data_IF_035455383991
#
_entry.id   IF_035455383991
#
_cell.length_a   1.000
_cell.length_b   1.000
_cell.length_c   1.000
_cell.angle_alpha   90.00
_cell.angle_beta   90.00
_cell.angle_gamma   90.00
#
_symmetry.space_group_name_H-M   'P 1'
#
loop_
_entity.id
_entity.type
_entity.pdbx_description
1 polymer ?
#
# COMPACT_ATOMS: atom_id res chain seq x y z
N UNK A 1 -5.92 3.22 17.77
CA UNK A 1 -5.52 3.89 19.08
C UNK A 1 -4.08 3.45 19.19
N UNK A 2 -3.21 2.44 18.84
CA UNK A 2 -1.68 2.51 18.66
C UNK A 2 -1.03 4.05 17.91
N UNK A 3 -1.62 4.31 16.69
CA UNK A 3 -0.83 5.39 16.24
C UNK A 3 -1.63 7.02 16.89
N UNK A 4 -2.42 6.89 17.14
CA UNK A 4 -2.29 8.20 18.48
C UNK A 4 -1.74 7.95 19.45
N UNK A 5 -1.43 6.89 19.78
CA UNK A 5 -0.43 6.81 20.94
C UNK A 5 0.50 6.91 20.92
N UNK A 6 0.95 6.85 19.71
CA UNK A 6 2.90 7.33 19.32
C UNK A 6 3.06 8.76 18.78
N UNK A 7 1.64 8.61 17.72
CA UNK A 7 1.46 10.47 17.58
C UNK A 7 1.49 11.61 19.10
N UNK A 8 1.03 11.23 20.05
CA UNK A 8 1.09 11.65 21.35
C UNK A 8 2.58 11.86 21.74
N UNK A 9 3.00 10.67 21.66
CA UNK A 9 4.66 10.38 22.60
C UNK A 9 5.82 10.98 21.69
N UNK A 10 5.64 11.79 20.18
CA UNK A 10 6.38 11.66 19.70
C UNK A 10 6.39 13.87 19.75
N UNK A 11 7.79 14.33 19.84
CA UNK A 11 7.87 15.44 20.06
C UNK A 11 8.44 15.90 19.04
N UNK A 12 8.66 16.06 18.41
CA UNK A 12 9.35 16.58 16.74
C UNK A 12 8.30 16.75 16.05
N UNK A 13 8.13 17.94 15.19
CA UNK A 13 7.00 18.32 14.52
C UNK A 13 7.14 17.89 13.07
N UNK A 14 8.17 17.25 12.90
CA UNK A 14 8.25 16.46 11.32
C UNK A 14 8.43 15.25 11.86
N UNK A 15 8.41 14.64 12.45
CA UNK A 15 8.44 13.17 12.78
C UNK A 15 7.07 13.29 12.63
N UNK A 16 6.15 14.34 13.87
CA UNK A 16 4.90 13.43 13.99
C UNK A 16 4.03 13.78 12.99
N UNK A 17 4.31 14.52 11.71
CA UNK A 17 3.10 14.88 10.53
C UNK A 17 3.74 13.57 10.06
N UNK A 18 4.83 13.06 10.17
CA UNK A 18 5.04 11.64 9.36
C UNK A 18 4.21 10.53 10.03
N UNK A 19 4.40 10.32 10.83
CA UNK A 19 3.82 9.85 11.59
C UNK A 19 1.54 9.75 11.48
N UNK A 20 1.55 10.67 11.91
CA UNK A 20 0.14 11.25 10.96
C UNK A 20 -0.65 11.27 9.70
N UNK A 21 0.56 11.18 9.11
CA UNK A 21 0.67 10.69 7.42
C UNK A 21 0.31 9.09 7.39
N UNK A 22 0.77 8.29 7.97
CA UNK A 22 1.38 6.89 8.05
C UNK A 22 -0.46 6.67 8.14
N UNK A 23 -1.46 7.45 8.76
CA UNK A 23 -3.07 6.82 9.23
C UNK A 23 -3.97 7.23 7.78
N UNK A 24 -3.00 8.13 7.15
CA UNK A 24 -4.19 8.07 5.56
C UNK A 24 -4.22 7.10 4.60
N UNK A 25 -2.83 6.04 4.63
CA UNK A 25 -3.27 4.69 4.21
C UNK A 25 -4.41 3.85 4.51
N UNK A 26 -4.42 3.52 6.13
CA UNK A 26 -6.21 3.15 6.76
C UNK A 26 -7.45 4.17 5.70
N UNK A 27 -7.31 5.07 5.47
CA UNK A 27 -8.44 5.91 4.51
C UNK A 27 -8.34 5.40 3.22
N UNK A 28 -7.28 5.41 2.44
CA UNK A 28 -7.08 5.07 1.24
C UNK A 28 -7.19 3.91 1.14
N UNK A 29 -7.39 2.48 1.75
CA UNK A 29 -8.10 1.06 1.93
C UNK A 29 -9.10 1.22 1.91
N UNK A 30 -9.57 1.99 3.28
CA UNK A 30 -11.21 2.22 2.79
C UNK A 30 -11.98 3.16 1.40
N UNK A 31 -11.22 3.85 0.61
CA UNK A 31 -11.41 4.86 -0.36
C UNK A 31 -11.39 3.74 -1.44
N UNK A 32 -9.94 2.91 -1.77
CA UNK A 32 -10.25 1.91 -2.66
C UNK A 32 -11.28 0.78 -2.46
N UNK A 33 -12.02 0.46 -1.42
CA UNK A 33 -13.19 -0.22 -1.17
C UNK A 33 -14.55 0.24 -1.54
N UNK A 34 -14.64 1.63 -0.62
CA UNK A 34 -15.87 2.19 -1.46
C UNK A 34 -15.97 2.70 -2.99
N UNK A 35 -14.34 3.15 -3.87
CA UNK A 35 -14.66 2.61 -5.46
C UNK A 35 -14.79 1.36 -5.77
N UNK A 36 -14.03 -0.15 -5.30
CA UNK A 36 -14.27 -1.25 -5.79
C UNK A 36 -16.23 -1.17 -5.83
N UNK A 37 -16.77 -1.08 -4.80
CA UNK A 37 -17.99 -1.30 -4.63
C UNK A 37 -18.94 -0.54 -5.08
N UNK A 38 -18.49 1.30 -5.57
CA UNK A 38 -19.16 1.53 -6.86
C UNK A 38 -19.14 1.42 -7.87
N UNK A 39 -17.79 1.07 -8.35
CA UNK A 39 -17.45 0.87 -9.96
C UNK A 39 -18.15 -1.01 -10.48
N UNK A 40 -18.39 -2.08 -9.18
CA UNK A 40 -18.97 -2.91 -9.60
C UNK A 40 -20.61 -3.03 -9.60
N UNK A 41 -21.11 -1.32 -9.01
CA UNK A 41 -22.36 -1.60 -8.64
C UNK A 41 -23.17 -2.35 -7.60
N UNK A 42 -22.30 -3.14 -6.78
CA UNK A 42 -22.17 -3.99 -5.60
C UNK A 42 -23.36 -4.16 -5.08
N UNK A 43 -24.47 -5.06 -4.61
CA UNK A 43 -25.29 -5.00 -3.49
C UNK A 43 -24.82 -3.93 -2.15
N UNK A 44 -26.05 -3.44 -1.56
CA UNK A 44 -25.70 -2.66 -0.66
C UNK A 44 -24.93 -2.75 1.10
N UNK A 45 -25.57 -4.06 1.09
CA UNK A 45 -24.78 -4.93 2.14
C UNK A 45 -22.97 -4.73 2.01
N UNK A 46 -22.36 -5.01 0.98
CA UNK A 46 -21.05 -5.05 0.94
C UNK A 46 -20.83 -3.08 1.26
N UNK A 47 -21.59 -1.97 1.15
CA UNK A 47 -21.17 -1.01 1.52
C UNK A 47 -21.11 -0.19 3.47
N UNK A 48 -22.04 -1.65 3.94
CA UNK A 48 -22.19 -1.32 5.12
C UNK A 48 -20.98 -2.42 5.96
N UNK A 49 -20.02 -2.40 5.62
CA UNK A 49 -18.55 -2.93 6.40
C UNK A 49 -17.80 -1.54 6.13
N UNK A 50 -18.10 -0.79 5.78
CA UNK A 50 -17.53 0.22 5.48
C UNK A 50 -17.47 1.24 6.51
N UNK A 51 -16.07 1.23 7.42
CA UNK A 51 -16.41 1.96 8.66
C UNK A 51 -16.10 3.45 8.53
N UNK A 52 -17.44 3.87 9.06
CA UNK A 52 -17.61 5.87 8.54
C UNK A 52 -16.81 6.36 10.41
N UNK A 53 -16.24 5.62 10.57
CA UNK A 53 -15.27 6.42 11.81
C UNK A 53 -14.14 7.67 11.36
N UNK A 54 -13.96 8.41 11.58
CA UNK A 54 -12.87 9.17 10.75
C UNK A 54 -11.91 9.45 11.65
N UNK A 55 -10.85 8.91 11.01
CA UNK A 55 -9.23 8.46 10.74
C UNK A 55 -8.64 9.61 10.97
N UNK A 56 -8.74 10.49 9.88
CA UNK A 56 -7.61 11.64 9.69
C UNK A 56 -8.69 13.26 9.29
N UNK A 57 -8.63 12.44 7.64
CA UNK A 57 -10.19 13.29 6.89
C UNK A 57 -11.72 12.40 7.20
N UNK A 58 -12.41 13.50 6.82
CA UNK A 58 -13.98 13.24 7.53
C UNK A 58 -14.27 12.97 6.09
N UNK A 59 -14.41 11.52 5.55
CA UNK A 59 -14.81 11.01 4.41
C UNK A 59 -16.05 10.12 4.70
N UNK A 60 -17.42 10.11 3.83
CA UNK A 60 -18.40 9.41 3.41
C UNK A 60 -17.94 8.27 2.76
N UNK A 61 -17.73 7.31 3.21
CA UNK A 61 -17.23 5.87 2.27
C UNK A 61 -18.63 5.38 1.53
N UNK A 62 -19.75 5.30 2.67
CA UNK A 62 -20.87 4.47 1.87
C UNK A 62 -21.67 5.83 0.81
N UNK A 63 -21.30 7.41 1.28
CA UNK A 63 -21.58 7.75 0.08
C UNK A 63 -20.97 7.45 -1.32
N UNK A 64 -19.85 7.63 -1.50
CA UNK A 64 -19.03 7.19 -2.76
C UNK A 64 -19.29 5.95 -3.09
N UNK A 65 -19.64 4.83 -2.55
CA UNK A 65 -19.78 3.61 -2.75
C UNK A 65 -21.65 3.12 -3.48
N UNK A 66 -22.08 4.36 -3.22
CA UNK A 66 -23.50 4.84 -3.82
C UNK A 66 -23.51 6.47 -4.75
N UNK A 67 -22.07 6.70 -5.00
CA UNK A 67 -22.58 7.88 -5.88
C UNK A 67 -22.86 8.03 -7.29
N UNK A 68 -23.31 8.20 -8.15
CA UNK A 68 -23.83 8.13 -9.04
C UNK A 68 -22.68 8.11 -10.13
N UNK A 69 -21.86 8.99 -10.03
CA UNK A 69 -20.75 9.25 -10.96
C UNK A 69 -18.73 9.29 -10.42
N UNK A 70 -18.60 9.44 -11.48
CA UNK A 70 -16.67 10.14 -10.31
C UNK A 70 -17.05 11.23 -9.93
N UNK A 71 -17.87 12.60 -10.81
CA UNK A 71 -17.96 13.77 -10.48
C UNK A 71 -18.21 14.33 -9.24
N UNK A 72 -18.81 13.19 -8.87
CA UNK A 72 -19.72 13.25 -7.56
C UNK A 72 -19.21 13.09 -6.45
N UNK A 73 -18.49 11.36 -6.28
CA UNK A 73 -16.99 11.21 -5.80
C UNK A 73 -15.88 12.56 -5.78
N UNK A 74 -15.43 12.79 -6.57
CA UNK A 74 -14.27 14.21 -6.28
C UNK A 74 -15.24 15.46 -6.06
N UNK A 75 -16.24 15.16 -5.91
CA UNK A 75 -16.98 16.65 -5.17
C UNK A 75 -16.85 15.92 -3.83
N UNK A 76 -17.36 15.15 -3.21
CA UNK A 76 -17.51 14.26 -2.14
C UNK A 76 -15.93 14.82 -1.23
N UNK A 77 -14.89 14.41 -2.01
CA UNK A 77 -13.31 14.12 -1.86
C UNK A 77 -13.15 15.51 -2.21
N UNK A 78 -13.04 16.86 -2.32
CA UNK A 78 -12.95 17.87 -2.54
C UNK A 78 -12.32 18.33 -1.37
N UNK A 79 -12.52 18.33 -0.34
CA UNK A 79 -11.99 18.70 0.91
C UNK A 79 -10.71 17.68 1.69
N UNK A 80 -10.30 17.28 0.53
CA UNK A 80 -9.43 15.54 0.94
C UNK A 80 -7.97 15.98 0.10
N UNK A 81 -6.75 15.11 0.65
CA UNK A 81 -5.81 15.50 -0.43
C UNK A 81 -6.05 14.09 -1.64
N UNK A 82 -7.27 13.20 -1.67
CA UNK A 82 -7.71 12.43 -2.43
C UNK A 82 -8.32 12.53 -3.59
N UNK A 83 -8.96 13.67 -3.90
CA UNK A 83 -9.61 14.23 -5.18
C UNK A 83 -8.48 14.47 -6.41
N UNK A 84 -7.46 15.01 -6.06
CA UNK A 84 -6.80 15.44 -6.75
C UNK A 84 -6.01 14.38 -7.67
N UNK A 85 -5.63 13.42 -7.37
CA UNK A 85 -5.03 12.04 -7.92
C UNK A 85 -5.56 11.62 -8.07
N UNK A 86 -7.10 11.36 -8.03
CA UNK A 86 -8.60 10.89 -8.83
C UNK A 86 -8.65 11.38 -10.03
N UNK A 87 -8.69 12.72 -10.40
CA UNK A 87 -9.01 13.90 -11.13
C UNK A 87 -7.84 13.34 -12.28
N UNK A 88 -7.04 13.43 -11.72
CA UNK A 88 -5.92 13.59 -12.53
C UNK A 88 -5.79 11.63 -13.30
N UNK A 89 -6.49 10.73 -13.15
CA UNK A 89 -6.46 9.66 -13.59
C UNK A 89 -8.00 9.43 -14.42
N UNK A 90 -8.89 10.03 -14.11
CA UNK A 90 -9.77 10.10 -14.77
C UNK A 90 -10.01 9.65 -16.07
N UNK A 91 -8.78 10.27 -17.15
CA UNK A 91 -9.14 10.24 -18.42
C UNK A 91 -8.88 8.72 -18.86
N UNK A 92 -7.83 8.26 -17.75
CA UNK A 92 -7.41 6.28 -18.11
C UNK A 92 -8.84 5.47 -17.85
N UNK A 93 -9.41 6.50 -16.86
CA UNK A 93 -10.18 5.29 -15.94
C UNK A 93 -11.62 5.17 -17.04
N UNK A 94 -11.81 6.43 -18.04
CA UNK A 94 -12.97 6.66 -18.32
C UNK A 94 -13.10 5.95 -20.04
N UNK A 95 -11.59 6.37 -19.85
CA UNK A 95 -11.41 5.59 -21.80
C UNK A 95 -11.04 3.77 -21.05
N UNK A 96 -10.96 3.56 -20.11
CA UNK A 96 -10.35 1.96 -20.08
C UNK A 96 -11.75 1.26 -19.41
N UNK A 97 -12.01 1.59 -18.47
CA UNK A 97 -13.54 1.42 -17.45
C UNK A 97 -12.32 0.17 -16.29
N UNK A 98 -10.86 0.84 -16.23
CA UNK A 98 -10.44 -0.09 -15.37
C UNK A 98 -10.26 0.85 -14.17
N UNK A 99 -10.63 0.79 -13.39
CA UNK A 99 -10.40 0.86 -11.72
C UNK A 99 -9.03 0.63 -10.95
N UNK A 100 -8.13 0.05 -11.69
CA UNK A 100 -6.72 -0.18 -11.15
C UNK A 100 -6.38 1.59 -11.81
N UNK A 101 -6.55 2.29 -12.53
CA UNK A 101 -5.82 3.86 -12.49
C UNK A 101 -6.28 4.92 -11.48
N UNK A 102 -7.15 4.34 -11.16
CA UNK A 102 -7.99 5.58 -9.60
C UNK A 102 -7.02 4.82 -8.19
N UNK A 103 -7.32 4.00 -8.42
CA UNK A 103 -6.64 3.17 -6.79
C UNK A 103 -4.89 3.20 -6.96
N UNK A 104 -4.24 2.93 -8.16
CA UNK A 104 -2.84 3.12 -8.08
C UNK A 104 -2.58 5.10 -7.82
N UNK A 105 -3.20 5.42 -8.46
CA UNK A 105 -2.87 7.22 -8.72
C UNK A 105 -2.98 7.74 -7.02
N UNK A 106 -4.45 7.00 -6.26
CA UNK A 106 -3.72 7.13 -4.82
C UNK A 106 -2.65 6.95 -4.17
N UNK A 107 -2.34 5.15 -4.77
CA UNK A 107 -0.53 5.10 -3.93
C UNK A 107 0.42 5.47 -4.44
N UNK A 108 0.04 6.63 -5.64
CA UNK A 108 1.53 7.21 -5.70
C UNK A 108 1.54 8.45 -5.27
N UNK A 109 0.47 9.16 -5.19
CA UNK A 109 0.32 10.50 -4.40
C UNK A 109 0.65 10.30 -3.35
N UNK A 110 -0.14 8.89 -2.41
CA UNK A 110 0.32 9.23 -1.06
C UNK A 110 1.73 8.84 -0.54
N UNK A 111 2.60 7.76 -1.48
CA UNK A 111 3.71 7.76 -1.27
C UNK A 111 4.71 9.11 -1.87
N UNK A 112 4.19 9.81 -2.50
CA UNK A 112 5.15 11.30 -3.14
C UNK A 112 4.71 12.16 -1.74
N UNK A 113 3.58 12.25 -1.17
CA UNK A 113 3.64 12.97 0.01
C UNK A 113 4.18 12.91 0.87
N UNK A 114 4.45 11.38 1.29
CA UNK A 114 5.53 10.43 2.33
C UNK A 114 6.58 10.85 1.67
N UNK A 115 7.36 10.90 0.77
CA UNK A 115 8.73 11.04 0.94
C UNK A 115 9.13 12.14 0.62
N UNK A 116 7.94 13.10 -0.02
CA UNK A 116 7.93 14.89 0.69
C UNK A 116 8.47 14.98 2.21
N UNK A 117 7.85 14.13 2.68
CA UNK A 117 7.81 14.87 4.58
C UNK A 117 8.95 13.84 4.95
N UNK A 118 9.55 12.90 4.48
CA UNK A 118 10.78 12.28 4.62
C UNK A 118 12.00 13.08 4.38
N UNK A 119 11.98 13.58 3.62
CA UNK A 119 13.54 14.52 2.98
C UNK A 119 13.31 16.07 3.59
N UNK A 120 11.96 15.97 4.93
CA UNK A 120 12.35 16.87 5.74
C UNK A 120 12.62 16.37 7.15
N UNK A 121 13.17 15.90 6.99
CA UNK A 121 13.21 15.16 8.11
C UNK A 121 15.13 15.02 8.63
N UNK A 122 15.49 14.78 9.58
CA UNK A 122 16.98 15.13 10.00
C UNK A 122 17.51 13.64 8.48
N UNK A 123 18.95 14.13 8.83
CA UNK A 123 20.14 12.81 7.87
C UNK A 123 19.61 11.63 8.02
N UNK A 124 19.97 11.62 9.54
CA UNK A 124 19.70 10.06 10.39
C UNK A 124 18.19 9.22 10.22
N UNK A 125 17.03 10.35 10.50
CA UNK A 125 16.46 9.65 10.71
C UNK A 125 15.65 9.25 8.85
N UNK A 126 15.87 10.55 7.54
CA UNK A 126 15.57 10.36 6.40
C UNK A 126 16.33 8.80 6.11
N UNK A 127 17.31 8.18 6.35
CA UNK A 127 18.00 7.19 6.08
C UNK A 127 17.42 5.63 6.50
N UNK A 128 16.96 5.95 7.87
CA UNK A 128 16.05 4.78 8.46
C UNK A 128 14.80 5.12 8.03
N UNK A 129 13.91 6.24 7.50
CA UNK A 129 12.49 6.20 7.02
C UNK A 129 12.46 5.29 5.50
N UNK A 130 13.51 6.03 4.89
CA UNK A 130 13.80 5.96 3.71
C UNK A 130 13.99 3.75 3.55
N UNK A 131 14.83 3.43 4.44
CA UNK A 131 15.25 1.82 4.59
C UNK A 131 13.83 1.27 4.87
N UNK A 132 12.97 1.93 5.79
CA UNK A 132 11.31 0.88 5.72
C UNK A 132 10.72 1.37 4.66
N UNK A 133 10.40 2.55 4.27
CA UNK A 133 9.28 3.08 3.58
C UNK A 133 9.80 2.52 1.96
N UNK A 134 10.78 2.30 1.79
CA UNK A 134 11.42 1.58 0.56
C UNK A 134 10.89 0.64 0.25
N UNK A 135 11.10 -0.39 1.45
CA UNK A 135 10.93 -2.22 1.30
C UNK A 135 9.02 -2.20 1.24
N UNK A 136 8.73 -1.05 1.81
CA UNK A 136 6.95 -1.72 1.85
C UNK A 136 6.70 -0.55 0.12
N UNK A 137 7.38 0.26 -0.41
CA UNK A 137 6.93 0.51 -1.86
C UNK A 137 7.58 -0.14 -2.68
N UNK A 138 8.67 -0.83 -2.77
CA UNK A 138 9.10 -1.98 -3.16
C UNK A 138 7.91 -2.93 -3.37
N UNK A 139 7.40 -3.79 -2.24
CA UNK A 139 6.02 -4.59 -2.13
C UNK A 139 5.04 -4.16 -2.93
N UNK A 140 4.18 -2.28 -2.83
CA UNK A 140 3.40 -2.40 -3.18
C UNK A 140 3.55 -2.34 -5.23
N UNK A 141 4.70 -1.72 -5.36
CA UNK A 141 5.15 -1.97 -6.87
C UNK A 141 5.05 -3.92 -7.23
N UNK A 142 5.82 -4.55 -6.37
CA UNK A 142 5.56 -5.64 -6.86
C UNK A 142 4.52 -6.72 -7.13
N UNK A 143 3.07 -6.28 -6.02
CA UNK A 143 2.02 -6.32 -6.20
C UNK A 143 1.13 -5.74 -7.46
N UNK A 144 1.76 -4.60 -8.29
CA UNK A 144 0.72 -3.65 -9.32
C UNK A 144 1.46 -4.61 -10.08
N UNK A 145 3.22 -4.80 -10.44
CA UNK A 145 3.31 -5.30 -11.58
C UNK A 145 2.84 -6.67 -11.62
N UNK A 146 2.61 -7.57 -10.59
CA UNK A 146 2.32 -8.92 -10.84
C UNK A 146 0.63 -8.98 -11.01
N UNK A 147 -0.33 -8.05 -10.70
CA UNK A 147 -1.66 -7.27 -11.94
C UNK A 147 -1.50 -6.91 -12.71
N UNK A 148 -0.64 -6.33 -12.98
CA UNK A 148 -0.57 -5.34 -14.56
C UNK A 148 -0.55 -7.11 -15.84
N UNK A 149 0.59 -7.58 -15.16
CA UNK A 149 1.10 -9.14 -15.94
C UNK A 149 -0.65 -9.51 -16.11
N UNK A 150 -1.25 -10.14 -14.95
CA UNK A 150 -2.16 -11.11 -15.19
C UNK A 150 -3.42 -10.78 -16.03
N UNK A 151 -3.76 -8.90 -15.75
CA UNK A 151 -4.95 -8.42 -16.27
C UNK A 151 -5.14 -7.81 -17.12
N UNK A 152 -3.48 -7.13 -17.73
CA UNK A 152 -3.82 -5.69 -18.26
C UNK A 152 -2.35 -6.34 -18.98
N UNK A 153 -2.42 -6.26 -20.61
CA UNK A 153 -1.43 -6.26 -21.77
C UNK A 153 -0.99 -4.26 -21.87
N UNK A 154 -0.04 -4.12 -20.93
CA UNK A 154 0.80 -2.71 -21.15
C UNK A 154 1.51 -2.36 -21.63
N UNK A 155 2.07 -1.69 -22.37
CA UNK A 155 3.85 -1.49 -22.96
C UNK A 155 4.41 -1.11 -21.23
N UNK A 156 6.03 -1.31 -21.84
CA UNK A 156 6.70 -0.66 -20.85
C UNK A 156 6.57 0.40 -20.31
N UNK A 157 6.38 1.28 -21.56
CA UNK A 157 6.23 3.09 -21.26
C UNK A 157 5.05 3.62 -19.97
N UNK A 158 3.78 2.66 -20.21
CA UNK A 158 2.40 2.40 -19.75
C UNK A 158 2.86 1.98 -18.09
N UNK A 159 3.75 0.90 -17.98
CA UNK A 159 3.91 0.49 -16.52
C UNK A 159 5.31 1.63 -15.97
N UNK A 160 5.92 2.05 -16.48
CA UNK A 160 7.04 2.98 -16.08
C UNK A 160 5.89 4.21 -15.53
N UNK A 161 5.07 4.23 -16.40
CA UNK A 161 4.22 5.83 -15.69
C UNK A 161 3.55 5.47 -14.51
N UNK A 162 2.89 4.35 -14.41
CA UNK A 162 2.32 3.71 -12.45
C UNK A 162 3.05 2.98 -11.72
N UNK A 163 4.57 3.44 -11.46
CA UNK A 163 5.48 2.77 -10.78
C UNK A 163 5.54 3.60 -9.94
N UNK A 164 5.36 3.36 -8.53
CA UNK A 164 5.38 4.07 -7.11
C UNK A 164 6.80 4.35 -6.70
N UNK A 165 7.36 5.50 -7.13
CA UNK A 165 8.83 6.60 -6.84
C UNK A 165 9.03 6.09 -4.83
N UNK A 166 10.29 6.18 -4.91
CA UNK A 166 10.87 5.63 -3.86
C UNK A 166 11.04 4.08 -3.04
N UNK A 167 10.94 3.14 -4.33
CA UNK A 167 11.03 2.13 -3.95
C UNK A 167 12.49 1.71 -3.34
N UNK A 168 13.22 0.81 -2.80
CA UNK A 168 14.32 0.55 -2.40
C UNK A 168 15.42 -0.27 -3.51
N UNK A 169 14.52 -1.36 -4.31
CA UNK A 169 15.06 -2.06 -4.91
C UNK A 169 13.96 -1.85 -6.41
N UNK A 170 12.78 -1.37 -6.35
CA UNK A 170 12.08 -1.75 -7.31
C UNK A 170 11.80 -0.13 -7.96
N UNK A 171 12.26 0.26 -8.81
CA UNK A 171 12.12 1.45 -9.40
C UNK A 171 12.41 1.20 -10.67
N UNK A 172 11.78 3.12 -11.61
CA UNK A 172 11.78 3.20 -12.38
C UNK A 172 12.92 2.70 -13.45
N UNK A 173 14.05 2.99 -12.99
CA UNK A 173 15.67 2.40 -13.16
C UNK A 173 15.79 1.19 -13.54
N UNK A 174 15.74 0.52 -12.31
CA UNK A 174 15.88 -1.21 -12.24
C UNK A 174 14.94 -1.84 -13.42
N UNK A 175 13.89 -1.45 -13.24
CA UNK A 175 13.18 -1.81 -14.15
C UNK A 175 13.01 -1.72 -15.89
N UNK A 176 13.90 -0.27 -16.14
CA UNK A 176 13.67 -0.16 -17.06
C UNK A 176 15.17 -0.53 -17.44
N UNK A 177 16.32 -1.06 -16.61
CA UNK A 177 17.03 -1.71 -16.92
C UNK A 177 17.40 -3.09 -17.49
N UNK A 178 16.41 -3.94 -16.61
CA UNK A 178 15.95 -5.21 -16.65
C UNK A 178 15.44 -5.41 -18.06
N UNK A 179 14.78 -4.62 -18.40
CA UNK A 179 14.14 -4.59 -20.31
C UNK A 179 14.95 -5.20 -21.18
N UNK A 180 14.90 -6.81 -21.76
CA UNK A 180 15.48 -7.37 -22.26
C UNK A 180 15.00 -7.88 -23.57
N UNK A 181 13.48 -7.69 -23.62
CA UNK A 181 12.53 -8.00 -24.30
C UNK A 181 10.84 -7.43 -24.08
N UNK A 182 10.49 -7.60 -24.96
CA UNK A 182 8.89 -7.57 -24.99
C UNK A 182 8.25 -8.77 -24.19
N UNK A 183 8.53 -9.08 -23.70
CA UNK A 183 8.26 -10.55 -23.34
C UNK A 183 7.66 -10.55 -21.40
N UNK A 184 6.56 -10.14 -21.60
CA UNK A 184 6.04 -9.81 -20.04
C UNK A 184 6.65 -10.92 -19.07
N UNK A 185 6.27 -11.74 -19.52
CA UNK A 185 6.94 -13.14 -18.91
C UNK A 185 8.14 -12.90 -17.81
N UNK A 186 9.11 -11.98 -18.44
CA UNK A 186 10.23 -11.61 -17.56
C UNK A 186 9.92 -10.32 -16.81
N UNK A 187 9.16 -10.06 -16.17
CA UNK A 187 8.36 -9.08 -15.50
C UNK A 187 8.66 -9.52 -14.32
N UNK A 188 8.65 -11.00 -13.68
CA UNK A 188 9.28 -11.37 -12.36
C UNK A 188 10.68 -11.44 -11.98
N UNK A 189 11.27 -11.73 -13.41
CA UNK A 189 13.04 -11.13 -13.29
C UNK A 189 13.78 -9.44 -12.96
N UNK A 190 12.46 -9.34 -13.44
CA UNK A 190 12.63 -7.50 -13.06
C UNK A 190 12.65 -6.82 -11.70
N UNK A 191 11.37 -7.89 -10.82
CA UNK A 191 11.32 -7.70 -9.43
C UNK A 191 12.24 -8.76 -8.78
N UNK A 192 13.03 -9.13 -9.20
CA UNK A 192 14.00 -10.48 -8.69
C UNK A 192 14.88 -10.00 -7.87
N UNK A 193 15.44 -8.43 -8.09
CA UNK A 193 16.74 -7.94 -7.54
C UNK A 193 17.04 -8.07 -6.04
N UNK A 194 18.10 -8.13 -5.70
CA UNK A 194 18.74 -8.47 -3.98
C UNK A 194 17.66 -9.14 -3.57
N UNK A 195 17.14 -9.02 -2.56
CA UNK A 195 15.85 -9.77 -1.43
C UNK A 195 15.36 -10.54 -1.87
N UNK A 196 14.80 -9.97 -3.33
CA UNK A 196 13.49 -10.54 -3.95
C UNK A 196 13.60 -11.69 -4.92
N UNK A 197 15.15 -12.28 -4.72
CA UNK A 197 15.23 -13.23 -5.78
C UNK A 197 14.32 -14.76 -6.24
N UNK A 198 13.88 -14.72 -4.60
CA UNK A 198 12.89 -16.23 -4.17
C UNK A 198 11.37 -16.10 -4.75
N UNK A 199 11.08 -14.49 -5.36
CA UNK A 199 9.95 -14.55 -6.32
C UNK A 199 9.91 -15.38 -7.58
N UNK A 200 11.02 -15.53 -8.07
CA UNK A 200 11.52 -16.63 -9.32
C UNK A 200 10.72 -17.59 -9.10
N UNK A 201 11.05 -18.04 -7.94
CA UNK A 201 10.77 -19.36 -7.46
C UNK A 201 9.13 -19.87 -6.91
N UNK A 202 8.70 -18.88 -6.65
CA UNK A 202 7.49 -18.95 -5.66
C UNK A 202 6.42 -18.91 -7.12
N UNK A 203 6.81 -18.48 -8.51
CA UNK A 203 5.45 -18.88 -9.18
C UNK A 203 4.44 -18.12 -9.45
N UNK A 204 3.44 -18.21 -10.58
CA UNK A 204 2.53 -17.34 -10.00
C UNK A 204 1.40 -17.98 -9.81
N UNK A 205 1.27 -19.35 -8.72
CA UNK A 205 0.19 -20.09 -8.37
C UNK A 205 0.08 -20.08 -7.15
N UNK A 206 1.06 -19.79 -6.37
CA UNK A 206 1.37 -19.50 -4.87
C UNK A 206 1.24 -17.71 -4.28
N UNK A 207 0.24 -16.98 -4.49
CA UNK A 207 -0.22 -15.70 -4.01
C UNK A 207 0.29 -16.14 -1.91
N UNK A 208 -0.47 -17.03 -1.74
CA UNK A 208 -0.24 -16.97 -0.17
C UNK A 208 1.82 -16.93 0.15
N UNK A 209 2.23 -17.74 -0.06
CA UNK A 209 3.61 -17.81 -0.19
C UNK A 209 4.36 -16.57 -0.63
N UNK A 210 3.75 -16.02 -1.77
CA UNK A 210 5.05 -14.64 -2.36
C UNK A 210 4.20 -13.19 -1.04
N UNK A 211 2.81 -13.60 -0.45
CA UNK A 211 2.44 -12.77 0.55
C UNK A 211 3.18 -12.69 1.85
N UNK A 212 3.81 -13.86 2.49
CA UNK A 212 4.34 -14.58 3.43
C UNK A 212 5.84 -13.62 3.07
N UNK A 213 6.87 -14.23 2.09
CA UNK A 213 7.98 -13.64 1.59
C UNK A 213 8.22 -11.96 1.73
N UNK A 214 7.31 -11.57 0.62
CA UNK A 214 7.20 -9.74 1.13
C UNK A 214 7.11 -9.23 2.79
N UNK A 215 6.28 -10.21 3.30
CA UNK A 215 5.95 -9.55 4.49
C UNK A 215 6.89 -9.76 5.32
N UNK A 216 7.62 -10.92 5.66
CA UNK A 216 9.13 -11.13 6.26
C UNK A 216 10.22 -10.56 6.04
N UNK A 217 10.21 -9.93 4.47
CA UNK A 217 11.31 -8.64 4.01
C UNK A 217 11.25 -7.38 4.92
N UNK A 218 9.51 -6.87 4.57
CA UNK A 218 9.49 -6.02 5.63
C UNK A 218 9.85 -6.09 7.14
N UNK A 219 9.32 -7.05 7.71
CA UNK A 219 9.26 -7.41 9.11
C UNK A 219 11.09 -7.23 9.72
N UNK A 220 11.87 -8.10 8.73
CA UNK A 220 12.98 -8.06 8.80
C UNK A 220 14.22 -6.71 8.89
N UNK A 221 13.18 -5.77 8.34
CA UNK A 221 14.02 -4.45 8.35
C UNK A 221 13.22 -3.49 9.43
N UNK A 222 11.86 -4.18 9.71
CA UNK A 222 11.53 -3.37 11.14
C UNK A 222 12.41 -3.77 12.29
N UNK A 223 12.48 -4.74 12.40
CA UNK A 223 13.50 -5.55 13.52
C UNK A 223 15.10 -5.05 13.58
N UNK A 224 15.68 -4.76 12.20
CA UNK A 224 16.45 -3.96 12.29
C UNK A 224 16.62 -2.76 12.50
N UNK A 225 15.88 -1.84 12.29
CA UNK A 225 15.70 -0.09 12.69
C UNK A 225 15.49 -0.77 14.52
N UNK A 226 14.33 -1.54 14.83
CA UNK A 226 14.17 -1.50 16.41
C UNK A 226 15.79 -2.04 17.22
N UNK A 227 16.42 -3.20 16.64
CA UNK A 227 17.79 -3.35 17.11
C UNK A 227 18.80 -2.30 17.03
N UNK A 228 18.86 -1.23 16.32
CA UNK A 228 19.66 -0.49 16.04
C UNK A 228 19.94 1.10 17.17
N UNK A 229 20.13 2.33 16.29
CA UNK A 229 20.21 3.31 18.11
C UNK A 229 18.37 3.54 17.72
N UNK A 230 18.15 4.00 19.03
CA UNK A 230 16.59 4.10 19.70
C UNK A 230 15.81 5.29 19.44
N UNK A 231 16.97 5.92 19.37
CA UNK A 231 16.50 7.88 18.89
C UNK A 231 16.70 7.94 17.79
N UNK A 232 15.87 7.29 16.50
CA UNK A 232 15.13 7.20 15.08
C UNK A 232 14.16 7.49 15.19
N UNK A 233 13.80 8.09 14.11
CA UNK A 233 12.37 7.86 13.63
C UNK A 233 11.90 6.19 12.71
N UNK A 234 13.10 5.75 12.82
CA UNK A 234 13.33 3.84 12.30
C UNK A 234 12.48 3.24 13.44
N UNK A 235 12.95 3.54 14.88
CA UNK A 235 12.69 2.75 15.78
C UNK A 235 10.67 2.87 16.12
N UNK A 236 10.43 4.40 15.73
CA UNK A 236 8.87 3.94 15.56
C UNK A 236 8.12 3.59 14.64
N UNK A 237 9.08 3.47 13.18
CA UNK A 237 8.51 3.22 12.03
C UNK A 237 8.04 1.35 11.95
N UNK A 238 9.52 0.78 12.74
CA UNK A 238 9.51 -0.92 12.79
C UNK A 238 8.13 -0.54 13.63
N UNK A 239 8.28 -0.06 14.89
CA UNK A 239 7.29 -0.69 15.75
C UNK A 239 5.88 -0.54 15.08
N UNK A 240 5.57 0.18 14.36
CA UNK A 240 4.64 0.74 13.22
C UNK A 240 4.39 -0.67 12.81
N UNK A 241 5.07 -0.93 11.95
CA UNK A 241 5.15 -2.25 11.19
C UNK A 241 4.88 -3.33 11.78
N UNK A 242 5.43 -3.76 12.41
CA UNK A 242 5.08 -4.97 13.75
C UNK A 242 3.76 -5.45 13.97
N UNK A 243 3.12 -3.51 14.79
CA UNK A 243 1.82 -3.65 15.86
C UNK A 243 0.90 -3.79 14.15
N UNK A 244 1.20 -3.28 12.86
CA UNK A 244 0.37 -3.66 12.01
C UNK A 244 -0.17 -5.27 11.83
N UNK A 245 1.23 -5.87 11.93
CA UNK A 245 1.18 -7.49 11.27
C UNK A 245 1.00 -8.23 12.84
N UNK A 246 1.12 -7.88 13.68
CA UNK A 246 0.03 -8.13 14.75
C UNK A 246 -1.43 -8.25 14.57
N UNK A 247 -1.06 -7.05 14.29
CA UNK A 247 -2.95 -6.38 14.60
C UNK A 247 -4.04 -7.37 13.30
N UNK A 248 -3.43 -7.84 12.19
CA UNK A 248 -3.76 -8.53 10.95
C UNK A 248 -4.11 -9.87 11.34
N UNK A 249 -3.07 -10.53 12.25
CA UNK A 249 -2.79 -11.81 12.55
C UNK A 249 -3.87 -12.19 13.24
N UNK A 250 -3.97 -10.57 14.23
CA UNK A 250 -5.09 -10.88 15.27
C UNK A 250 -6.98 -11.22 15.12
N UNK A 251 -6.72 -10.11 13.54
CA UNK A 251 -8.09 -10.00 13.05
C UNK A 251 -8.26 -11.34 12.27
N UNK A 252 -7.35 -12.34 11.49
CA UNK A 252 -7.22 -13.13 10.96
C UNK A 252 -7.33 -14.77 12.38
N UNK A 253 -6.83 -14.64 13.44
CA UNK A 253 -7.44 -15.37 14.31
C UNK A 253 -8.80 -15.22 14.76
N UNK A 254 -9.39 -13.88 14.80
CA UNK A 254 -11.04 -14.06 15.03
C UNK A 254 -11.55 -14.32 14.42
N UNK A 255 -11.41 -13.90 12.64
CA UNK A 255 -12.26 -14.31 11.41
C UNK A 255 -12.41 -16.24 11.55
N UNK A 256 -11.10 -16.69 11.88
CA UNK A 256 -10.97 -18.08 11.63
C UNK A 256 -11.88 -18.87 13.12
N UNK A 257 -11.54 -18.34 13.79
CA UNK A 257 -12.24 -18.58 14.83
C UNK A 257 -13.91 -18.51 14.84
N UNK A 258 -14.58 -17.34 14.66
CA UNK A 258 -15.69 -17.19 13.98
C UNK A 258 -16.25 -18.04 12.78
N UNK A 259 -15.43 -18.74 11.79
CA UNK A 259 -15.73 -19.76 10.84
C UNK A 259 -15.27 -20.93 11.18
N UNK A 260 -14.88 -21.18 12.69
CA UNK A 260 -15.03 -22.32 12.61
C UNK A 260 -13.46 -23.49 12.22
N UNK A 261 -12.67 -22.64 11.73
CA UNK A 261 -11.10 -23.22 11.08
C UNK A 261 -10.55 -24.28 12.04
N UNK A 262 -10.33 -25.08 11.42
CA UNK A 262 -9.49 -26.13 12.39
C UNK A 262 -7.88 -25.56 11.96
N UNK A 263 -7.09 -25.96 12.57
CA UNK A 263 -5.78 -25.59 13.55
C UNK A 263 -4.50 -25.35 12.38
N UNK A 264 -4.63 -26.62 11.33
CA UNK A 264 -4.07 -26.37 10.14
C UNK A 264 -4.38 -25.43 9.47
N UNK A 265 -5.19 -24.89 9.11
CA UNK A 265 -6.20 -23.95 8.39
C UNK A 265 -5.83 -22.63 9.28
N UNK A 266 -6.12 -22.51 10.20
CA UNK A 266 -5.70 -21.29 11.06
C UNK A 266 -3.66 -20.76 11.16
N UNK A 267 -2.87 -21.98 11.31
CA UNK A 267 -1.52 -21.60 10.84
C UNK A 267 -1.34 -21.68 9.91
N UNK A 268 -1.72 -21.98 8.59
CA UNK A 268 -1.50 -20.84 7.03
C UNK A 268 -2.14 -19.56 6.95
N UNK A 269 -2.39 -18.90 8.38
CA UNK A 269 -2.83 -17.43 7.69
C UNK A 269 -2.25 -16.29 8.46
N UNK A 270 -1.11 -17.24 9.72
CA UNK A 270 -0.92 -16.45 10.95
C UNK A 270 0.77 -16.34 10.43
N UNK A 271 1.51 -15.25 9.89
CA UNK A 271 3.16 -14.71 9.93
C UNK A 271 3.50 -14.49 10.98
#
# INVERSE_FOLDING_TARGET
DTHRKVVAATTGKKEKRLIESLLERYEIEQLKTALRVWHKKAPAGLAESLYGDKIKNRIDYKRIAHAPSLDEILFLLGNTPYARPLAKAREKYETTNSLFYLEVALDIDYYQRLDEMVQKLSKTDRVMAKTILGVEIDIENIHWLIRLRKYYSLNMGEILEWIIPGGSKITKSSIRGSYISDDVNNLLDMVSPGPYTKIKDLGESNNQQLEEFLSAALKQQARKALSGFPFTIGTVLGYLVLKKDETRNLISLLYAKKFGWEKEQIDSVIH
#
